data_IF_455460409580
#
_entry.id   IF_455460409580
#
_cell.length_a   1.000
_cell.length_b   1.000
_cell.length_c   1.000
_cell.angle_alpha   90.00
_cell.angle_beta   90.00
_cell.angle_gamma   90.00
#
_symmetry.space_group_name_H-M   'P 1'
#
loop_
_entity.id
_entity.type
_entity.pdbx_description
1 polymer ?
#
# COMPACT_ATOMS: atom_id res chain seq x y z
N UNK A 1 -12.59 6.67 22.96
CA UNK A 1 -11.22 6.18 22.71
C UNK A 1 -10.44 7.57 22.53
N UNK A 2 -9.57 7.57 23.61
CA UNK A 2 -9.25 9.50 23.66
C UNK A 2 -7.79 9.05 22.43
N UNK A 3 -7.96 10.11 21.49
CA UNK A 3 -6.92 10.14 20.16
C UNK A 3 -6.06 11.03 20.95
N UNK A 4 -4.81 10.09 21.22
CA UNK A 4 -3.67 10.38 21.72
C UNK A 4 -2.51 11.37 20.62
N UNK A 5 -2.74 11.85 20.17
CA UNK A 5 -2.29 12.87 19.03
C UNK A 5 -0.24 12.58 19.64
N UNK A 6 0.17 12.89 18.66
CA UNK A 6 1.72 13.11 19.16
C UNK A 6 2.04 14.66 19.15
N UNK A 7 2.67 14.60 20.09
CA UNK A 7 3.16 16.49 20.08
C UNK A 7 3.64 16.85 18.90
N UNK A 8 3.69 18.09 18.45
CA UNK A 8 4.14 18.49 17.03
C UNK A 8 5.70 18.23 16.98
N UNK A 9 6.42 18.38 17.72
CA UNK A 9 7.77 18.21 17.52
C UNK A 9 7.87 16.79 17.26
N UNK A 10 7.47 16.14 17.46
CA UNK A 10 7.87 14.13 17.43
C UNK A 10 7.54 14.09 16.21
N UNK A 11 8.79 13.47 15.95
CA UNK A 11 8.84 12.64 14.63
C UNK A 11 8.77 11.03 15.04
N UNK A 12 8.27 10.18 13.81
CA UNK A 12 7.99 9.36 14.09
C UNK A 12 8.10 8.35 12.66
N UNK A 13 8.71 7.72 12.35
CA UNK A 13 8.46 6.86 10.63
C UNK A 13 7.73 5.80 11.59
N UNK A 14 7.21 5.06 10.43
CA UNK A 14 6.50 3.81 11.18
C UNK A 14 6.88 2.63 9.56
N UNK A 15 7.47 1.63 9.40
CA UNK A 15 7.23 0.76 8.67
C UNK A 15 6.21 -0.31 9.04
N UNK A 16 5.35 -0.52 8.11
CA UNK A 16 4.24 -1.72 8.68
C UNK A 16 3.88 -2.94 7.28
N UNK A 17 4.79 -4.06 7.58
CA UNK A 17 5.05 -5.12 6.68
C UNK A 17 4.18 -6.60 6.83
N UNK A 18 3.84 -7.31 6.13
CA UNK A 18 3.22 -8.55 6.27
C UNK A 18 2.51 -8.93 4.94
N UNK A 19 2.26 -10.56 4.63
CA UNK A 19 1.53 -10.64 3.62
C UNK A 19 0.22 -9.70 3.46
N UNK A 20 -0.17 -11.03 2.19
CA UNK A 20 -1.82 -10.68 1.68
C UNK A 20 -2.95 -10.92 2.86
N UNK A 21 -3.58 -10.15 3.25
CA UNK A 21 -4.82 -10.91 4.52
C UNK A 21 -4.21 -10.71 5.78
N UNK A 22 -3.02 -10.46 5.90
CA UNK A 22 -2.32 -10.19 7.36
C UNK A 22 -3.13 -9.20 8.15
N UNK A 23 -4.14 -8.50 8.11
CA UNK A 23 -4.16 -7.41 8.63
C UNK A 23 -3.51 -6.07 9.01
N UNK A 24 -2.20 -5.97 8.58
CA UNK A 24 -1.27 -4.54 7.85
C UNK A 24 -2.03 -3.59 8.17
N UNK A 25 -3.05 -3.39 6.61
CA UNK A 25 -3.82 -2.09 6.34
C UNK A 25 -4.82 -1.78 7.50
N UNK A 26 -5.39 -2.78 8.13
CA UNK A 26 -6.35 -2.34 8.92
C UNK A 26 -5.64 -1.58 10.47
N UNK A 27 -4.42 -2.66 10.90
CA UNK A 27 -3.63 -2.45 11.70
C UNK A 27 -2.75 -0.56 11.73
N UNK A 28 -2.19 -0.60 10.55
CA UNK A 28 -1.41 0.81 10.51
C UNK A 28 -2.83 1.61 10.00
N UNK A 29 -4.13 1.82 9.82
CA UNK A 29 -5.01 2.94 9.89
C UNK A 29 -5.17 3.24 10.75
N UNK A 30 -5.53 2.45 12.09
CA UNK A 30 -5.58 2.29 13.56
C UNK A 30 -4.51 2.91 14.11
N UNK A 31 -3.33 2.77 13.60
CA UNK A 31 -2.21 3.17 14.27
C UNK A 31 -2.25 4.79 13.54
N UNK A 32 -2.04 5.26 12.93
CA UNK A 32 -1.84 6.23 11.81
C UNK A 32 -3.25 7.43 12.45
N UNK A 33 -4.48 6.67 12.79
CA UNK A 33 -6.09 7.12 13.18
C UNK A 33 -5.49 7.87 14.57
N UNK A 34 -4.83 6.53 15.93
CA UNK A 34 -4.59 7.01 16.87
C UNK A 34 -3.02 8.15 17.39
N UNK A 35 -2.55 7.81 16.68
CA UNK A 35 -1.09 8.91 16.54
C UNK A 35 -1.35 9.74 15.87
N UNK A 36 -2.00 10.33 14.59
CA UNK A 36 -2.13 11.69 13.89
C UNK A 36 -1.30 11.28 13.27
N UNK A 37 -1.01 10.25 12.30
CA UNK A 37 -0.08 10.16 11.59
C UNK A 37 -0.43 10.03 9.78
N UNK A 38 0.50 10.28 8.78
CA UNK A 38 -0.07 9.88 7.58
C UNK A 38 0.26 8.58 7.46
N UNK A 39 -1.09 8.20 6.65
CA UNK A 39 -0.51 6.55 6.24
C UNK A 39 -0.31 6.88 4.59
N UNK A 40 0.32 5.94 4.20
CA UNK A 40 0.87 5.50 2.86
C UNK A 40 0.83 4.21 2.56
N UNK A 41 -0.21 3.34 1.88
CA UNK A 41 0.05 2.35 1.56
C UNK A 41 0.68 1.80 0.18
N UNK A 42 1.99 1.33 -0.06
CA UNK A 42 2.66 0.69 -0.91
C UNK A 42 2.08 0.20 -2.46
N UNK A 43 0.80 -0.50 -1.63
CA UNK A 43 0.20 -0.99 -2.84
C UNK A 43 -0.66 -0.67 -3.94
N UNK A 44 -1.25 0.76 -2.91
CA UNK A 44 -2.20 1.71 -3.98
C UNK A 44 -1.36 2.51 -4.85
N UNK A 45 -0.39 2.63 -4.54
CA UNK A 45 0.87 3.25 -5.25
C UNK A 45 1.06 2.55 -7.05
N UNK A 46 1.84 1.07 -6.95
CA UNK A 46 1.07 0.29 -7.79
C UNK A 46 -0.05 0.17 -8.26
N UNK A 47 -1.54 -0.01 -7.81
CA UNK A 47 -2.31 -0.13 -8.40
C UNK A 47 -2.80 1.22 -8.98
N UNK A 48 -2.51 2.39 -8.19
CA UNK A 48 -2.67 3.95 -9.02
C UNK A 48 -1.54 4.22 -10.67
N UNK A 49 -0.62 3.33 -10.75
CA UNK A 49 0.66 3.21 -11.96
C UNK A 49 -0.71 2.35 -13.01
N UNK A 50 -1.11 1.07 -12.65
CA UNK A 50 -1.43 0.41 -13.07
C UNK A 50 -2.93 0.45 -13.72
N UNK A 51 -3.58 1.65 -12.89
CA UNK A 51 -5.14 2.03 -13.54
C UNK A 51 -4.90 3.20 -14.34
N UNK A 52 -3.75 4.01 -14.09
CA UNK A 52 -3.85 5.22 -15.36
C UNK A 52 -3.25 4.69 -16.44
N UNK A 53 -2.04 3.52 -16.81
CA UNK A 53 -2.24 2.67 -17.79
C UNK A 53 -2.97 2.38 -18.67
N UNK A 54 -4.03 1.50 -17.76
CA UNK A 54 -4.86 1.21 -19.13
C UNK A 54 -6.00 2.15 -19.12
N UNK A 55 -6.25 3.04 -18.13
CA UNK A 55 -7.44 3.97 -19.01
C UNK A 55 -6.50 4.96 -19.81
N UNK A 56 -4.98 5.43 -20.23
CA UNK A 56 -4.90 6.08 -20.73
C UNK A 56 -4.61 5.08 -22.25
N UNK A 57 -4.81 3.60 -22.40
CA UNK A 57 -5.08 2.68 -23.09
C UNK A 57 -3.78 2.74 -23.98
N UNK A 58 -3.53 3.93 -24.76
CA UNK A 58 -2.19 3.76 -25.99
C UNK A 58 -0.99 4.87 -25.11
N UNK A 59 -0.21 4.20 -24.19
CA UNK A 59 1.11 5.75 -23.72
C UNK A 59 2.29 5.05 -24.76
N UNK A 60 2.69 6.07 -25.24
CA UNK A 60 3.56 5.76 -26.61
C UNK A 60 5.06 5.90 -25.47
N UNK A 61 5.18 6.54 -24.62
CA UNK A 61 6.36 6.39 -23.56
C UNK A 61 5.85 6.23 -22.09
N UNK A 62 6.08 4.83 -21.64
CA UNK A 62 5.53 4.70 -20.30
C UNK A 62 6.47 5.00 -19.04
N UNK A 63 7.74 5.56 -19.70
CA UNK A 63 8.79 6.04 -17.91
C UNK A 63 8.37 6.92 -18.19
N UNK A 64 8.03 8.04 -19.05
CA UNK A 64 7.72 9.72 -19.03
C UNK A 64 6.52 10.02 -18.71
N UNK A 65 5.17 9.11 -18.95
CA UNK A 65 3.59 9.08 -18.49
C UNK A 65 4.40 8.55 -17.12
N UNK A 66 4.63 7.43 -15.79
CA UNK A 66 4.71 6.95 -14.78
C UNK A 66 5.61 8.00 -14.16
N UNK A 67 6.70 8.73 -14.69
CA UNK A 67 6.84 9.86 -13.59
C UNK A 67 6.16 11.09 -13.65
N UNK A 68 5.43 11.34 -14.35
CA UNK A 68 4.60 12.67 -14.51
C UNK A 68 3.16 12.42 -13.57
N UNK A 69 2.77 11.04 -13.73
CA UNK A 69 1.67 11.03 -12.85
C UNK A 69 1.97 10.48 -11.06
N UNK A 70 3.32 10.11 -10.96
CA UNK A 70 3.73 9.60 -9.34
C UNK A 70 4.30 11.27 -9.43
N UNK A 71 4.77 12.34 -9.77
CA UNK A 71 4.47 13.47 -9.21
C UNK A 71 3.50 14.06 -8.86
N UNK A 72 1.97 13.82 -9.23
CA UNK A 72 0.99 14.67 -9.32
C UNK A 72 0.33 13.27 -7.95
N UNK A 73 0.32 12.55 -7.46
CA UNK A 73 0.03 11.54 -6.32
C UNK A 73 -0.66 12.04 -5.06
N UNK A 74 -1.75 12.52 -4.93
CA UNK A 74 -2.19 12.69 -3.44
C UNK A 74 -3.60 11.64 -3.05
N UNK A 75 -3.42 11.76 -1.96
CA UNK A 75 -4.00 10.45 -0.57
C UNK A 75 -5.91 10.89 -1.49
N UNK A 76 -6.08 11.98 -2.10
CA UNK A 76 -7.49 12.10 -2.76
C UNK A 76 -7.49 10.85 -3.57
N UNK A 77 -6.23 10.90 -4.42
CA UNK A 77 -6.31 10.22 -5.93
C UNK A 77 -6.24 8.28 -5.44
N UNK A 78 -4.98 8.17 -4.20
CA UNK A 78 -5.43 6.57 -3.80
C UNK A 78 -6.86 6.23 -2.91
N UNK A 79 -7.47 6.87 -2.77
CA UNK A 79 -9.27 6.87 -1.94
C UNK A 79 -9.81 6.29 -3.18
N UNK A 80 -9.52 6.26 -4.57
CA UNK A 80 -10.62 5.92 -5.53
C UNK A 80 -10.67 4.36 -5.83
N UNK A 81 -11.98 4.22 -5.62
CA UNK A 81 -12.44 2.69 -5.75
C UNK A 81 -12.08 2.13 -6.55
N UNK A 82 -11.97 2.77 -8.03
CA UNK A 82 -11.45 2.07 -9.40
C UNK A 82 -10.10 1.19 -9.14
N UNK A 83 -9.20 1.67 -8.06
CA UNK A 83 -7.56 1.08 -7.81
C UNK A 83 -8.14 -0.47 -7.80
N UNK A 84 -9.58 -1.03 -6.85
CA UNK A 84 -9.30 -2.57 -6.56
C UNK A 84 -10.28 -3.15 -7.84
N UNK A 85 -10.24 -2.67 -8.44
CA UNK A 85 -10.81 -3.53 -10.08
C UNK A 85 -10.19 -4.30 -10.10
N UNK A 86 -10.99 -6.22 -10.82
CA UNK A 86 -10.37 -7.18 -10.79
C UNK A 86 -9.15 -6.88 -12.14
N UNK A 87 -8.84 -6.05 -13.01
CA UNK A 87 -8.23 -6.05 -14.24
C UNK A 87 -6.75 -5.00 -13.39
N UNK A 88 -7.02 -4.05 -12.83
CA UNK A 88 -6.28 -3.26 -12.37
C UNK A 88 -5.32 -3.99 -11.19
N UNK A 89 -5.99 -4.78 -10.81
CA UNK A 89 -5.32 -6.21 -9.78
C UNK A 89 -4.39 -6.76 -10.72
N UNK A 90 -4.76 -7.28 -11.50
CA UNK A 90 -3.77 -8.11 -12.23
C UNK A 90 -2.86 -7.66 -12.52
N UNK A 91 -3.09 -6.65 -13.12
CA UNK A 91 -2.01 -5.86 -13.96
C UNK A 91 -1.03 -4.76 -13.24
N UNK A 92 -1.50 -4.87 -11.66
CA UNK A 92 -0.52 -4.21 -10.93
C UNK A 92 0.43 -5.60 -10.50
N UNK A 93 0.51 -6.70 -10.49
CA UNK A 93 1.51 -7.79 -10.33
C UNK A 93 2.65 -7.62 -11.53
N UNK A 94 2.07 -7.54 -12.78
CA UNK A 94 2.89 -7.37 -14.04
C UNK A 94 3.75 -5.89 -13.49
N UNK A 95 3.45 -4.71 -13.10
CA UNK A 95 4.24 -3.67 -13.26
C UNK A 95 4.94 -3.88 -11.86
N UNK A 96 4.43 -4.53 -11.15
CA UNK A 96 5.13 -4.62 -9.74
C UNK A 96 6.86 -5.51 -10.08
N UNK A 97 6.70 -5.78 -11.42
CA UNK A 97 8.17 -6.46 -11.44
C UNK A 97 8.90 -5.69 -12.40
N UNK A 98 8.42 -4.84 -12.45
CA UNK A 98 9.43 -3.78 -13.53
C UNK A 98 10.18 -2.67 -12.44
N UNK A 99 11.73 -2.94 -12.77
CA UNK A 99 12.28 -2.51 -11.90
C UNK A 99 12.18 -0.88 -12.01
N UNK A 100 12.33 -0.52 -12.90
CA UNK A 100 12.13 1.09 -13.64
C UNK A 100 10.53 1.77 -12.38
N UNK A 101 9.90 0.61 -12.63
CA UNK A 101 8.44 1.06 -11.43
C UNK A 101 8.62 1.00 -10.06
N UNK A 102 9.83 0.06 -10.08
CA UNK A 102 9.93 -0.15 -8.70
C UNK A 102 10.82 1.10 -7.82
N UNK A 103 12.31 1.01 -8.27
CA UNK A 103 13.10 2.68 -8.55
C UNK A 103 12.02 3.91 -7.99
N UNK A 104 11.22 3.86 -9.11
CA UNK A 104 10.21 5.12 -9.29
C UNK A 104 9.29 5.26 -8.12
N UNK A 105 8.58 4.29 -7.63
CA UNK A 105 8.22 4.23 -6.48
C UNK A 105 8.80 4.13 -5.30
N UNK A 106 9.86 3.61 -5.43
CA UNK A 106 10.63 3.74 -3.71
C UNK A 106 11.32 5.35 -3.70
N UNK A 107 11.68 5.68 -4.39
CA UNK A 107 12.09 7.07 -4.11
C UNK A 107 10.80 8.12 -3.72
N UNK A 108 9.73 8.22 -4.14
CA UNK A 108 8.55 8.74 -3.95
C UNK A 108 8.06 8.43 -2.70
N UNK A 109 8.08 7.30 -1.74
CA UNK A 109 8.03 6.65 -0.64
C UNK A 109 9.18 7.01 0.40
N UNK A 110 10.15 7.07 -0.05
CA UNK A 110 11.19 7.44 0.97
C UNK A 110 11.48 9.22 0.96
N UNK A 111 11.05 9.77 0.09
CA UNK A 111 10.26 11.13 0.05
C UNK A 111 9.16 11.32 0.77
N UNK A 112 8.39 10.25 0.79
CA UNK A 112 6.94 10.99 2.10
C UNK A 112 7.32 10.51 3.39
N UNK A 113 8.79 9.59 3.38
CA UNK A 113 8.78 9.35 5.15
C UNK A 113 9.75 10.61 5.12
N UNK A 114 10.04 11.52 4.30
CA UNK A 114 10.72 12.61 4.91
C UNK A 114 9.89 13.28 5.98
N UNK A 115 8.54 14.01 5.61
CA UNK A 115 7.68 14.17 6.12
C UNK A 115 8.14 13.95 8.09
N UNK A 116 8.48 12.97 8.35
CA UNK A 116 8.98 12.52 9.74
C UNK A 116 7.70 12.18 10.64
N UNK A 117 6.38 12.17 10.01
CA UNK A 117 5.29 11.81 11.21
C UNK A 117 4.25 10.93 10.76
N UNK A 118 4.41 10.41 9.81
CA UNK A 118 4.10 8.87 9.19
C UNK A 118 4.53 7.59 8.82
N UNK A 119 2.95 6.60 8.95
CA UNK A 119 3.35 4.87 8.53
C UNK A 119 3.32 4.11 7.52
N UNK A 120 4.14 4.08 6.91
CA UNK A 120 4.27 3.49 5.73
C UNK A 120 3.86 1.49 5.33
N UNK A 121 2.81 1.34 4.71
CA UNK A 121 2.73 -0.22 4.59
C UNK A 121 2.74 -1.00 3.74
N UNK A 122 3.53 -2.36 3.40
CA UNK A 122 3.72 -2.60 2.42
C UNK A 122 4.08 -4.06 2.21
N UNK A 123 5.08 -4.95 1.81
CA UNK A 123 5.42 -5.88 2.17
C UNK A 123 7.37 -6.05 2.43
N UNK A 124 7.87 -5.05 2.28
CA UNK A 124 9.50 -4.50 2.39
C UNK A 124 10.04 -3.54 2.58
N UNK A 125 8.59 -2.54 2.93
CA UNK A 125 9.00 -1.00 3.41
C UNK A 125 10.07 -1.03 4.67
N UNK A 126 9.98 -2.15 5.58
CA UNK A 126 11.18 -1.84 6.49
C UNK A 126 12.52 -2.83 6.37
N UNK A 127 12.32 -3.26 5.14
CA UNK A 127 13.77 -3.95 4.53
C UNK A 127 14.25 -3.45 3.09
N UNK A 128 13.37 -3.22 1.84
CA UNK A 128 14.01 -2.20 0.98
C UNK A 128 13.81 -0.86 1.32
N UNK A 129 12.54 -0.54 1.15
CA UNK A 129 12.52 1.01 0.98
C UNK A 129 13.09 1.68 2.27
N UNK A 130 12.52 1.55 3.04
CA UNK A 130 13.33 2.14 4.74
C UNK A 130 13.93 1.21 5.55
N UNK A 131 15.49 0.80 4.95
CA UNK A 131 16.61 -0.29 5.22
C UNK A 131 16.96 0.83 6.93
N UNK A 132 17.08 -0.13 7.66
CA UNK A 132 18.36 0.13 8.62
C UNK A 132 17.41 1.40 9.60
N UNK A 133 18.07 2.16 10.18
CA UNK A 133 17.46 3.11 10.95
C UNK A 133 16.45 4.01 10.39
N UNK A 134 16.20 3.80 9.03
CA UNK A 134 14.99 5.00 8.18
C UNK A 134 14.15 4.87 8.54
N UNK A 135 13.32 3.73 9.26
CA UNK A 135 12.52 4.33 10.41
C UNK A 135 12.33 3.34 11.90
N UNK A 136 11.76 4.44 12.48
CA UNK A 136 12.15 4.31 14.14
C UNK A 136 11.33 3.21 14.47
N UNK A 137 10.31 2.66 14.18
CA UNK A 137 9.92 1.73 14.24
C UNK A 137 9.38 0.69 12.85
N UNK A 138 9.92 -0.67 12.92
CA UNK A 138 9.50 -1.62 12.26
C UNK A 138 8.56 -3.01 12.49
N UNK A 139 7.31 -3.17 12.37
CA UNK A 139 6.16 -4.08 12.33
C UNK A 139 5.98 -4.68 11.10
N UNK A 140 5.79 -6.40 11.83
CA UNK A 140 6.02 -7.04 11.05
C UNK A 140 4.13 -7.44 10.65
N UNK A 141 3.41 -7.56 10.44
CA UNK A 141 2.45 -8.23 10.31
C UNK A 141 1.90 -9.79 10.36
N UNK A 142 2.26 -10.71 11.28
CA UNK A 142 1.88 -12.03 11.02
C UNK A 142 0.43 -12.50 10.98
N UNK A 143 0.13 -13.66 10.24
CA UNK A 143 -1.56 -14.15 10.19
C UNK A 143 -1.41 -15.71 9.93
N UNK A 144 -2.05 -16.54 10.67
CA UNK A 144 -2.23 -17.69 9.94
C UNK A 144 -2.71 -18.14 8.58
N UNK A 145 -2.43 -18.94 7.75
CA UNK A 145 -3.19 -19.47 6.94
C UNK A 145 -4.59 -19.54 6.57
N UNK A 146 -5.16 -20.41 7.64
CA UNK A 146 -6.97 -20.39 8.42
C UNK A 146 -7.49 -18.69 8.04
N UNK A 147 -6.72 -17.82 8.81
CA UNK A 147 -7.07 -16.53 8.97
C UNK A 147 -6.88 -15.79 8.20
N UNK A 148 -5.84 -15.82 7.30
CA UNK A 148 -6.12 -15.41 5.88
C UNK A 148 -7.17 -16.14 4.67
N UNK A 149 -6.84 -17.54 4.86
CA UNK A 149 -8.08 -17.99 3.57
C UNK A 149 -9.61 -17.47 4.49
N UNK A 150 -9.71 -17.46 5.65
CA UNK A 150 -11.19 -16.65 6.30
C UNK A 150 -11.67 -15.89 5.81
N UNK A 151 -10.47 -14.43 5.62
CA UNK A 151 -10.88 -13.27 5.49
C UNK A 151 -10.95 -13.01 4.28
N UNK A 152 -10.25 -13.71 3.02
CA UNK A 152 -10.06 -13.06 1.78
C UNK A 152 -11.58 -14.47 1.51
N UNK A 153 -12.24 -15.22 1.81
CA UNK A 153 -13.37 -16.03 1.68
C UNK A 153 -14.27 -14.54 1.97
N UNK A 154 -14.49 -14.18 2.90
CA UNK A 154 -15.78 -13.47 3.43
C UNK A 154 -15.65 -12.16 2.65
N UNK A 155 -14.23 -11.94 2.12
CA UNK A 155 -14.16 -10.67 1.09
C UNK A 155 -14.19 -10.85 -0.15
N UNK A 156 -14.64 -12.27 -0.81
CA UNK A 156 -15.35 -12.87 -2.04
C UNK A 156 -16.81 -12.76 -2.05
N UNK A 157 -17.78 -13.36 -0.83
CA UNK A 157 -18.75 -13.58 -0.32
C UNK A 157 -19.64 -12.37 -0.35
N UNK A 158 -18.48 -10.49 -0.03
CA UNK A 158 -19.43 -9.16 -0.20
C UNK A 158 -19.46 -9.04 -1.69
N UNK A 159 -18.78 -9.52 -2.50
CA UNK A 159 -18.33 -9.34 -4.22
C UNK A 159 -19.46 -10.32 -4.95
N UNK A 160 -20.12 -10.87 -4.16
CA UNK A 160 -21.16 -12.04 -5.21
C UNK A 160 -20.54 -13.06 -5.93
N UNK A 161 -19.05 -13.09 -5.40
CA UNK A 161 -18.16 -14.15 -6.03
C UNK A 161 -18.72 -15.67 -5.55
N UNK A 162 -19.66 -16.31 -6.36
CA UNK A 162 -19.90 -17.78 -5.81
C UNK A 162 -18.35 -18.83 -5.39
N UNK A 163 -18.18 -18.86 -4.48
CA UNK A 163 -16.76 -19.82 -4.34
C UNK A 163 -16.81 -20.18 -2.64
N UNK A 164 -15.90 -21.29 -2.62
CA UNK A 164 -16.16 -22.22 -1.47
C UNK A 164 -15.08 -21.78 -0.69
N UNK A 165 -14.73 -21.95 0.82
CA UNK A 165 -13.91 -21.79 1.31
C UNK A 165 -12.48 -22.59 0.89
N UNK A 166 -12.96 -23.85 0.34
CA UNK A 166 -11.65 -24.64 0.11
C UNK A 166 -10.80 -24.38 -1.20
N UNK A 167 -11.57 -23.50 -1.95
CA UNK A 167 -11.16 -23.25 -2.90
C UNK A 167 -10.21 -21.79 -2.86
N UNK A 168 -10.41 -21.06 -1.52
CA UNK A 168 -9.49 -20.39 -1.33
C UNK A 168 -8.15 -20.40 -0.50
N UNK A 169 -8.33 -21.53 0.04
CA UNK A 169 -7.14 -22.19 1.14
C UNK A 169 -6.23 -22.67 0.38
#
# INVERSE_FOLDING_TARGET
VLSMKLKKKIKIVISADGGAGSGKTTGSRLIAKKFGLELLSSGLLYRYCAYKLIKKNKVRNKKIFLKKIVKKITNKKLKNKNLYNPEVTEYTSTIAKIKFVRDLLRSFQENFAKSGKCILEGRDIGTVILPGAKSDLKLFFKCSLNTKAKRRFLEYKKNNKKITFKQVK
#
